data_IF_638707073848
#
_entry.id   IF_638707073848
#
_cell.length_a   1.000
_cell.length_b   1.000
_cell.length_c   1.000
_cell.angle_alpha   90.00
_cell.angle_beta   90.00
_cell.angle_gamma   90.00
#
_symmetry.space_group_name_H-M   'P 1'
#
loop_
_entity.id
_entity.type
_entity.pdbx_description
1 polymer ?
#
# COMPACT_ATOMS: atom_id res chain seq x y z
N UNK A 1 1.02 -7.63 -5.56
CA UNK A 1 -0.03 -8.42 -6.88
C UNK A 1 -0.20 -7.17 -7.85
N UNK A 2 -0.64 -5.69 -7.71
CA UNK A 2 -0.85 -4.95 -8.26
C UNK A 2 0.23 -3.52 -7.81
N UNK A 3 1.08 -2.63 -9.22
CA UNK A 3 1.46 -1.63 -8.42
C UNK A 3 1.33 -0.82 -9.80
N UNK A 4 0.78 0.55 -9.90
CA UNK A 4 1.02 1.70 -10.48
C UNK A 4 1.37 2.87 -9.99
N UNK A 5 2.02 3.29 -10.50
CA UNK A 5 2.62 5.06 -10.70
C UNK A 5 1.93 5.77 -11.89
N UNK A 6 1.28 7.07 -11.43
CA UNK A 6 1.03 7.57 -12.40
C UNK A 6 1.34 9.40 -11.97
N UNK A 7 1.85 9.81 -12.96
CA UNK A 7 1.85 11.65 -12.69
C UNK A 7 0.83 11.79 -14.08
N UNK A 8 -0.12 12.62 -13.69
CA UNK A 8 -1.39 13.09 -15.04
C UNK A 8 -0.91 14.54 -15.00
N UNK A 9 0.26 15.40 -14.74
CA UNK A 9 0.26 16.82 -14.56
C UNK A 9 1.76 17.18 -15.22
N UNK A 10 2.11 15.69 -15.37
CA UNK A 10 3.78 15.69 -15.50
C UNK A 10 4.33 15.93 -17.10
N UNK A 11 4.92 17.02 -17.21
CA UNK A 11 6.15 17.31 -16.50
C UNK A 11 6.26 19.09 -15.95
N UNK A 12 4.71 19.60 -16.33
CA UNK A 12 4.39 21.00 -16.01
C UNK A 12 4.35 21.04 -14.33
N UNK A 13 4.15 19.99 -13.81
CA UNK A 13 3.77 20.13 -12.28
C UNK A 13 5.17 20.32 -11.20
N UNK A 14 6.19 19.80 -12.53
CA UNK A 14 7.57 19.72 -11.42
C UNK A 14 8.03 21.02 -11.47
N UNK A 15 7.66 21.82 -11.67
CA UNK A 15 8.50 23.39 -11.93
C UNK A 15 7.62 24.17 -11.09
N UNK A 16 6.95 23.83 -10.34
CA UNK A 16 5.62 24.65 -9.36
C UNK A 16 6.43 24.41 -7.92
N UNK A 17 6.78 25.54 -7.04
CA UNK A 17 7.82 25.51 -6.05
C UNK A 17 7.11 25.41 -4.51
N UNK A 18 5.52 25.16 -4.80
CA UNK A 18 4.75 25.08 -3.58
C UNK A 18 5.13 23.59 -3.22
N UNK A 19 4.90 24.27 -1.90
CA UNK A 19 4.69 22.23 -0.79
C UNK A 19 4.12 21.16 -1.66
N UNK A 20 4.86 19.51 -1.71
CA UNK A 20 3.35 19.06 -1.63
C UNK A 20 2.86 18.40 -0.85
N UNK A 21 1.33 18.29 -1.03
CA UNK A 21 0.54 17.72 0.40
C UNK A 21 0.78 15.98 0.18
N UNK A 22 0.66 15.03 1.22
CA UNK A 22 0.83 13.84 0.84
C UNK A 22 -0.57 13.29 1.82
N UNK A 23 -1.02 12.53 0.88
CA UNK A 23 -2.82 11.93 1.24
C UNK A 23 -2.39 10.49 1.20
N UNK A 24 -2.21 9.38 2.95
CA UNK A 24 -2.06 7.79 2.53
C UNK A 24 -3.36 7.86 2.76
N UNK A 25 -3.83 6.33 1.82
CA UNK A 25 -5.06 5.77 2.24
C UNK A 25 -4.63 4.22 2.09
N UNK A 26 -5.07 3.73 3.36
CA UNK A 26 -4.81 1.93 3.33
C UNK A 26 -5.68 1.02 3.24
N UNK A 27 -6.08 0.09 2.78
CA UNK A 27 -7.07 -0.87 2.27
C UNK A 27 -6.29 -2.21 2.95
N UNK A 28 -7.20 -2.94 3.42
CA UNK A 28 -7.03 -4.52 3.97
C UNK A 28 -8.19 -5.16 3.30
N UNK A 29 -8.07 -6.27 3.03
CA UNK A 29 -8.65 -7.27 2.01
C UNK A 29 -8.46 -9.11 2.51
N UNK A 30 -9.12 -9.90 3.21
CA UNK A 30 -8.46 -11.12 3.09
C UNK A 30 -9.94 -11.96 2.66
N UNK A 31 -9.25 -12.80 2.00
CA UNK A 31 -10.19 -14.51 1.30
C UNK A 31 -9.90 -15.54 1.69
N UNK A 32 -10.43 -16.23 1.82
CA UNK A 32 -10.20 -17.89 1.98
C UNK A 32 -10.17 -18.31 0.44
N UNK A 33 -8.61 -19.02 0.29
CA UNK A 33 -8.34 -19.56 -1.28
C UNK A 33 -8.62 -21.18 -0.89
N UNK A 34 -8.50 -21.63 -0.11
CA UNK A 34 -9.16 -22.91 0.01
C UNK A 34 -8.73 -23.26 1.29
N UNK A 35 -9.48 -24.33 2.19
CA UNK A 35 -9.31 -25.14 3.56
C UNK A 35 -8.35 -25.24 4.24
N UNK A 36 -8.14 -23.92 5.18
CA UNK A 36 -6.92 -23.56 5.79
C UNK A 36 -6.10 -22.81 5.47
N UNK A 37 -6.36 -22.29 3.93
CA UNK A 37 -5.39 -21.06 2.95
C UNK A 37 -6.30 -19.82 3.25
N UNK A 38 -5.64 -19.22 3.40
CA UNK A 38 -6.15 -17.46 3.41
C UNK A 38 -4.93 -16.67 2.85
N UNK A 39 -5.89 -15.79 1.32
CA UNK A 39 -4.82 -14.97 1.01
C UNK A 39 -5.26 -12.99 1.83
N UNK A 40 -4.14 -12.81 2.61
CA UNK A 40 -4.26 -11.50 2.72
C UNK A 40 -3.82 -10.22 2.13
N UNK A 41 -4.65 -9.49 1.67
CA UNK A 41 -3.80 -8.34 0.52
C UNK A 41 -4.25 -6.89 1.77
N UNK A 42 -3.12 -6.24 1.09
CA UNK A 42 -3.22 -4.41 1.99
C UNK A 42 -2.51 -4.04 1.07
N UNK A 43 -3.62 -2.93 0.59
CA UNK A 43 -3.60 -2.00 -0.40
C UNK A 43 -2.82 -0.62 -0.22
N UNK A 44 -2.16 0.27 -0.76
CA UNK A 44 -1.45 1.13 -0.41
C UNK A 44 -2.05 2.48 -1.36
N UNK A 45 -2.52 3.55 -1.59
CA UNK A 45 -3.24 4.33 -2.18
C UNK A 45 -2.33 5.95 -1.82
N UNK A 46 -1.54 6.22 -2.43
CA UNK A 46 -0.53 7.44 -1.78
C UNK A 46 -0.63 8.56 -3.17
N UNK A 47 -1.55 9.31 -2.79
CA UNK A 47 -1.68 10.93 -3.82
C UNK A 47 -1.32 11.72 -3.05
N UNK A 48 -0.05 12.17 -3.76
CA UNK A 48 0.52 13.69 -3.47
C UNK A 48 -0.03 14.79 -4.76
N UNK A 49 -0.59 15.91 -3.77
CA UNK A 49 -0.89 17.12 -4.61
C UNK A 49 -0.34 18.10 -4.58
N UNK A 50 0.28 19.24 -5.69
CA UNK A 50 0.90 20.83 -4.97
C UNK A 50 -0.66 21.35 -5.94
N UNK A 51 -0.80 22.24 -4.81
CA UNK A 51 -2.24 23.09 -4.82
C UNK A 51 -3.46 22.55 -5.15
N UNK A 52 -3.96 22.14 -6.05
CA UNK A 52 -4.76 21.50 -6.55
C UNK A 52 -4.75 20.62 -7.63
N UNK A 53 -3.85 20.56 -7.80
CA UNK A 53 -2.71 19.78 -9.16
C UNK A 53 -2.34 18.11 -8.02
N UNK A 54 -2.23 17.15 -8.82
CA UNK A 54 -1.89 15.90 -9.01
C UNK A 54 -0.74 16.19 -9.43
N UNK A 55 0.59 15.75 -7.90
CA UNK A 55 1.44 15.17 -8.48
C UNK A 55 2.02 13.80 -8.83
N UNK A 56 1.88 13.08 -8.45
CA UNK A 56 1.70 11.75 -8.56
C UNK A 56 0.83 11.07 -7.76
N UNK A 57 0.00 9.84 -8.59
CA UNK A 57 -1.14 8.60 -7.28
C UNK A 57 0.39 7.64 -7.65
N UNK A 58 0.20 6.67 -6.52
CA UNK A 58 1.08 5.55 -6.47
C UNK A 58 -0.14 4.77 -5.81
N UNK A 59 -0.28 3.51 -6.17
CA UNK A 59 -1.52 2.43 -5.71
C UNK A 59 -0.51 1.18 -5.95
N UNK A 60 -0.33 0.51 -4.75
CA UNK A 60 0.36 -0.88 -4.88
C UNK A 60 -0.70 -1.78 -3.58
N UNK A 61 -0.63 -2.84 -4.32
CA UNK A 61 -1.33 -3.60 -3.81
C UNK A 61 -0.74 -5.11 -3.34
N UNK A 62 0.00 -5.20 -1.79
CA UNK A 62 0.83 -6.21 -1.60
C UNK A 62 -0.21 -7.35 -0.84
N UNK A 63 0.04 -8.57 -1.41
CA UNK A 63 -0.83 -9.86 -0.56
C UNK A 63 0.43 -10.98 -0.13
N UNK A 64 0.15 -11.86 1.17
CA UNK A 64 0.35 -12.97 1.33
C UNK A 64 -0.27 -14.09 1.10
N UNK A 65 -0.38 -15.35 0.87
CA UNK A 65 -1.09 -16.24 1.13
C UNK A 65 -0.43 -17.11 2.80
N UNK A 66 -1.14 -17.47 3.59
CA UNK A 66 -1.30 -17.71 5.08
C UNK A 66 -2.05 -18.98 5.36
N UNK A 67 -1.00 -20.04 5.49
CA UNK A 67 -1.70 -21.10 6.15
C UNK A 67 -1.96 -21.42 7.47
N UNK A 68 -3.36 -21.57 8.22
CA UNK A 68 -3.80 -21.33 9.07
C UNK A 68 -4.75 -22.83 9.43
N UNK A 69 -4.10 -23.60 10.75
CA UNK A 69 -4.69 -24.95 11.18
C UNK A 69 -4.73 -24.77 12.11
N UNK A 70 -5.25 -25.74 12.61
CA UNK A 70 -5.81 -26.26 14.49
C UNK A 70 -5.92 -24.79 15.12
N UNK A 71 -6.41 -23.49 14.85
CA UNK A 71 -6.66 -22.48 15.74
C UNK A 71 -8.18 -22.19 15.53
N UNK A 72 -8.42 -21.81 17.24
CA UNK A 72 -9.67 -21.86 17.49
C UNK A 72 -10.26 -20.44 17.17
N UNK A 73 -12.32 -20.37 15.85
CA UNK A 73 -12.58 -19.61 15.38
C UNK A 73 -12.22 -17.64 15.97
N UNK A 74 -11.88 -17.93 17.35
CA UNK A 74 -12.55 -16.96 17.75
C UNK A 74 -11.14 -15.55 17.59
N UNK A 75 -9.69 -16.52 17.25
CA UNK A 75 -8.76 -16.11 16.94
C UNK A 75 -8.19 -16.15 15.79
N UNK A 76 -8.73 -16.71 14.80
CA UNK A 76 -8.78 -16.73 13.78
C UNK A 76 -9.00 -15.47 12.71
N UNK A 77 -9.76 -15.07 13.41
CA UNK A 77 -10.27 -13.76 12.92
C UNK A 77 -9.03 -12.39 13.17
N UNK A 78 -8.63 -12.47 14.69
CA UNK A 78 -7.68 -11.44 14.43
C UNK A 78 -5.98 -11.65 14.22
N UNK A 79 -5.89 -13.16 13.55
CA UNK A 79 -4.75 -13.46 12.82
C UNK A 79 -5.05 -12.92 11.37
N UNK A 80 -6.02 -13.28 10.88
CA UNK A 80 -6.15 -12.66 9.34
C UNK A 80 -6.12 -10.69 9.42
N UNK A 81 -6.89 -10.72 10.24
CA UNK A 81 -7.10 -9.10 10.36
C UNK A 81 -6.21 -8.26 10.87
N UNK A 82 -5.40 -8.63 11.72
CA UNK A 82 -4.30 -8.24 12.53
C UNK A 82 -2.65 -8.68 11.97
N UNK A 83 -2.67 -9.81 12.54
CA UNK A 83 -1.14 -10.73 12.42
C UNK A 83 -0.71 -11.02 10.66
N UNK A 84 -1.68 -11.45 10.01
CA UNK A 84 -1.64 -11.49 8.52
C UNK A 84 -0.90 -10.17 8.11
N UNK A 85 -1.55 -8.79 8.19
CA UNK A 85 -1.72 -7.56 7.00
C UNK A 85 -0.07 -7.44 8.17
N UNK A 86 0.32 -7.46 9.60
CA UNK A 86 1.28 -6.49 9.88
C UNK A 86 2.19 -7.20 8.92
N UNK A 87 2.55 -9.11 8.82
CA UNK A 87 3.19 -9.30 8.11
C UNK A 87 3.83 -8.86 6.86
N UNK A 88 2.56 -8.55 6.18
CA UNK A 88 2.61 -7.91 4.72
C UNK A 88 3.01 -6.71 4.49
N UNK A 89 2.38 -5.77 5.14
CA UNK A 89 2.99 -4.15 5.63
C UNK A 89 4.39 -3.78 5.26
N UNK A 90 5.35 -4.55 5.89
CA UNK A 90 7.02 -3.83 5.82
C UNK A 90 7.36 -4.06 4.16
N UNK A 91 6.52 -4.91 3.45
CA UNK A 91 7.31 -5.17 1.87
C UNK A 91 6.27 -4.31 1.07
N UNK A 92 4.92 -3.90 1.45
CA UNK A 92 4.18 -2.60 0.72
C UNK A 92 4.96 -1.68 1.13
N UNK A 93 5.38 -1.16 2.00
CA UNK A 93 6.23 0.25 2.46
C UNK A 93 7.43 0.15 2.15
N UNK A 94 8.20 -1.11 1.88
CA UNK A 94 9.28 -0.83 1.15
C UNK A 94 9.16 -0.81 -0.37
N UNK A 95 8.17 -1.39 -1.00
CA UNK A 95 8.00 -1.17 -2.62
C UNK A 95 6.95 0.47 -2.62
N UNK A 96 6.65 1.09 -1.97
CA UNK A 96 5.98 2.44 -2.46
C UNK A 96 7.13 3.22 -2.04
N UNK A 97 8.46 3.47 -0.97
CA UNK A 97 9.78 4.00 -0.84
C UNK A 97 10.34 4.09 -2.26
N UNK A 98 10.87 2.46 -2.32
CA UNK A 98 11.59 2.59 -3.69
C UNK A 98 10.79 2.53 -5.04
N UNK A 99 9.25 2.77 -5.81
CA UNK A 99 8.81 3.21 -6.55
C UNK A 99 9.01 4.93 -6.80
N UNK A 100 8.65 5.56 -5.18
CA UNK A 100 8.72 7.16 -5.27
C UNK A 100 9.89 7.39 -5.96
N UNK A 101 11.17 6.80 -5.17
CA UNK A 101 11.95 6.88 -5.22
C UNK A 101 12.85 7.15 -6.77
N UNK A 102 12.32 5.89 -7.53
CA UNK A 102 12.18 5.81 -8.73
C UNK A 102 12.46 6.48 -10.13
N UNK A 103 11.36 7.27 -9.30
CA UNK A 103 10.51 8.03 -9.97
C UNK A 103 10.83 9.48 -10.18
N UNK A 104 11.74 9.67 -9.13
CA UNK A 104 12.90 10.52 -8.87
C UNK A 104 11.85 11.71 -7.94
N UNK A 105 11.11 10.84 -7.29
CA UNK A 105 10.70 11.77 -6.10
C UNK A 105 11.41 11.37 -4.82
N UNK A 106 11.12 12.82 -3.64
CA UNK A 106 11.47 11.91 -2.33
C UNK A 106 10.75 10.71 -1.98
N UNK A 107 11.07 9.62 -1.10
CA UNK A 107 10.83 8.32 -0.59
C UNK A 107 9.71 8.55 1.09
N UNK A 108 8.53 8.00 0.20
CA UNK A 108 6.98 8.19 1.31
C UNK A 108 7.29 6.59 1.98
N UNK A 109 7.46 7.46 2.97
CA UNK A 109 7.48 6.67 4.44
C UNK A 109 6.11 6.31 4.93
N UNK A 110 5.28 5.10 4.85
CA UNK A 110 4.00 4.59 5.31
C UNK A 110 4.65 4.48 7.12
N UNK A 111 3.80 5.02 7.63
CA UNK A 111 3.91 5.36 9.63
C UNK A 111 2.75 4.01 9.83
N UNK A 112 3.43 3.54 11.08
CA UNK A 112 3.14 2.52 11.99
C UNK A 112 1.21 3.20 12.06
#
# INVERSE_FOLDING_TARGET
KDLSLEQPNSPQILLEQQQPQVEINLGMGAESVADGIYEVAVTATVTTKVGDKTLFLVEAKQAGIFEIRNVPDDQLQGIIGIVCPQMVYPYLRAIVSDICTRAGFPPILLTE
#
